data_IF_972715809341
#
_entry.id   IF_972715809341
#
_cell.length_a   1.000
_cell.length_b   1.000
_cell.length_c   1.000
_cell.angle_alpha   90.00
_cell.angle_beta   90.00
_cell.angle_gamma   90.00
#
_symmetry.space_group_name_H-M   'P 1'
#
loop_
_entity.id
_entity.type
_entity.pdbx_description
1 polymer ?
#
# COMPACT_ATOMS: atom_id res chain seq x y z
N UNK A 1 -23.43 -5.71 -11.69
CA UNK A 1 -22.36 -6.78 -12.99
C UNK A 1 -20.93 -6.13 -12.68
N UNK A 2 -20.19 -6.16 -12.72
CA UNK A 2 -18.97 -6.70 -11.88
C UNK A 2 -18.24 -6.24 -13.26
N UNK A 3 -17.75 -5.32 -13.67
CA UNK A 3 -16.55 -4.78 -14.43
C UNK A 3 -15.73 -5.43 -14.04
N UNK A 4 -15.24 -6.53 -14.80
CA UNK A 4 -13.69 -6.81 -14.88
C UNK A 4 -12.65 -5.66 -15.28
N UNK A 5 -11.92 -5.40 -14.11
CA UNK A 5 -10.62 -4.32 -14.22
C UNK A 5 -9.81 -5.02 -14.92
N UNK A 6 -9.54 -4.48 -15.73
CA UNK A 6 -8.19 -5.28 -16.95
C UNK A 6 -6.67 -4.19 -15.88
N UNK A 7 -5.75 -4.80 -16.20
CA UNK A 7 -4.46 -4.56 -16.14
C UNK A 7 -3.71 -3.65 -17.32
N UNK A 8 -5.07 -3.56 -18.29
CA UNK A 8 -4.64 -2.97 -19.76
C UNK A 8 -5.24 -2.05 -19.72
N UNK A 9 -5.75 -1.16 -19.39
CA UNK A 9 -6.72 0.24 -18.51
C UNK A 9 -5.90 0.99 -18.22
N UNK A 10 -5.30 1.82 -19.13
CA UNK A 10 -4.23 2.95 -19.03
C UNK A 10 -4.75 4.17 -18.09
N UNK A 11 -6.37 4.11 -18.61
CA UNK A 11 -7.06 4.93 -17.24
C UNK A 11 -7.07 5.01 -15.68
N UNK A 12 -7.14 3.73 -15.26
CA UNK A 12 -7.10 3.17 -14.63
C UNK A 12 -5.23 2.89 -13.82
N UNK A 13 -4.73 2.49 -14.73
CA UNK A 13 -3.21 2.07 -14.58
C UNK A 13 -2.25 2.48 -15.20
N UNK A 14 -2.31 4.02 -15.33
CA UNK A 14 -1.28 4.91 -16.01
C UNK A 14 0.13 4.11 -15.92
N UNK A 15 0.87 3.97 -17.26
CA UNK A 15 2.22 3.30 -17.41
C UNK A 15 3.19 4.51 -17.33
N UNK A 16 2.87 5.53 -16.80
CA UNK A 16 3.93 6.77 -16.04
C UNK A 16 5.10 5.81 -15.74
N UNK A 17 6.40 6.24 -15.58
CA UNK A 17 7.24 5.62 -15.26
C UNK A 17 7.46 6.57 -13.43
N UNK A 18 6.39 7.41 -13.39
CA UNK A 18 6.69 8.05 -12.33
C UNK A 18 5.47 8.03 -11.29
N UNK A 19 5.92 7.71 -9.90
CA UNK A 19 4.56 7.87 -9.12
C UNK A 19 4.12 9.15 -8.55
N UNK A 20 2.52 9.32 -9.55
CA UNK A 20 2.02 11.25 -9.31
C UNK A 20 1.57 10.46 -7.72
N UNK A 21 2.12 11.01 -6.90
CA UNK A 21 1.06 11.07 -5.35
C UNK A 21 1.26 12.74 -5.51
N UNK A 22 -0.04 12.74 -5.86
CA UNK A 22 -0.05 13.99 -5.79
C UNK A 22 -0.51 14.90 -4.15
N UNK A 23 0.45 15.61 -3.74
CA UNK A 23 0.92 15.60 -2.35
C UNK A 23 -0.96 16.83 -1.89
N UNK A 24 -1.66 16.92 -2.21
CA UNK A 24 -2.83 17.61 -1.71
C UNK A 24 -4.14 16.42 -1.78
N UNK A 25 -3.65 15.05 -1.55
CA UNK A 25 -4.53 14.17 -1.39
C UNK A 25 -5.20 13.80 -0.18
N UNK A 26 -6.62 14.29 0.05
CA UNK A 26 -7.84 14.50 0.82
C UNK A 26 -6.65 13.83 2.15
N UNK A 27 -6.99 13.98 3.26
CA UNK A 27 -6.49 13.68 4.99
C UNK A 27 -7.24 11.95 5.13
N UNK A 28 -6.21 10.62 5.11
CA UNK A 28 -6.70 9.66 5.28
C UNK A 28 -7.61 9.71 6.48
N UNK A 29 -8.78 9.35 6.35
CA UNK A 29 -10.08 8.72 7.09
C UNK A 29 -9.53 7.82 8.27
N UNK A 30 -8.98 8.06 9.26
CA UNK A 30 -8.42 6.79 10.17
C UNK A 30 -9.58 5.97 10.92
N UNK A 31 -10.45 6.90 10.73
CA UNK A 31 -11.77 5.80 11.30
C UNK A 31 -12.91 4.84 10.53
N UNK A 32 -13.01 5.68 9.09
CA UNK A 32 -13.10 4.14 7.75
C UNK A 32 -12.36 3.20 7.64
N UNK A 33 -11.02 3.93 7.85
CA UNK A 33 -9.75 2.59 7.79
C UNK A 33 -10.10 1.63 8.79
N UNK A 34 -10.19 2.25 9.91
CA UNK A 34 -10.40 1.09 10.93
C UNK A 34 -11.76 0.73 10.85
N UNK A 35 -12.63 0.91 10.41
CA UNK A 35 -14.26 0.47 10.37
C UNK A 35 -14.11 -0.81 9.42
N UNK A 36 -13.33 -0.16 7.84
CA UNK A 36 -12.79 -1.21 6.89
C UNK A 36 -11.56 -2.46 7.46
N UNK A 37 -10.97 -2.24 8.31
CA UNK A 37 -10.08 -3.39 8.80
C UNK A 37 -10.81 -4.24 9.71
N UNK A 38 -11.44 -3.54 10.13
CA UNK A 38 -12.68 -4.27 11.32
C UNK A 38 -13.65 -5.32 10.55
N UNK A 39 -14.15 -4.77 9.30
CA UNK A 39 -15.09 -5.77 8.16
C UNK A 39 -15.09 -6.66 7.58
N UNK A 40 -13.56 -6.45 6.73
CA UNK A 40 -12.94 -7.38 5.65
C UNK A 40 -12.16 -8.24 6.12
N UNK A 41 -11.84 -9.31 5.30
CA UNK A 41 -11.47 -10.20 5.46
C UNK A 41 -9.56 -10.24 5.51
N UNK A 42 -9.02 -11.10 6.49
CA UNK A 42 -7.64 -10.80 5.71
C UNK A 42 -7.22 -11.63 4.14
N UNK A 43 -7.79 -12.32 3.64
CA UNK A 43 -7.70 -12.12 2.33
C UNK A 43 -7.67 -11.11 1.58
N UNK A 44 -8.64 -10.45 2.09
CA UNK A 44 -8.83 -8.99 1.32
C UNK A 44 -7.74 -8.02 1.15
N UNK A 45 -7.04 -7.95 2.51
CA UNK A 45 -6.08 -6.81 2.99
C UNK A 45 -4.50 -7.61 1.95
N UNK A 46 -4.52 -8.90 2.13
CA UNK A 46 -3.37 -9.68 1.60
C UNK A 46 -3.49 -9.52 0.13
N UNK A 47 -4.90 -9.71 -0.69
CA UNK A 47 -5.17 -9.10 -2.17
C UNK A 47 -4.70 -7.55 -2.40
N UNK A 48 -4.85 -6.55 -1.20
CA UNK A 48 -4.91 -5.69 -1.51
C UNK A 48 -3.29 -5.03 -1.87
N UNK A 49 -2.75 -5.84 -0.75
CA UNK A 49 -1.15 -5.21 -0.94
C UNK A 49 -0.85 -6.05 -1.38
N UNK A 50 -0.74 -7.17 -2.25
CA UNK A 50 0.02 -7.57 -3.22
C UNK A 50 -0.33 -6.65 -4.76
N UNK A 51 -1.49 -6.36 -5.04
CA UNK A 51 -2.04 -5.41 -5.83
C UNK A 51 -0.56 -4.07 -5.74
N UNK A 52 -1.17 -3.83 -4.47
CA UNK A 52 -0.27 -2.44 -4.73
C UNK A 52 1.55 -2.86 -4.95
N UNK A 53 2.13 -3.42 -4.34
CA UNK A 53 2.97 -4.10 -4.92
C UNK A 53 3.17 -4.40 -6.46
N UNK A 54 2.30 -5.41 -6.77
CA UNK A 54 2.89 -5.35 -8.63
C UNK A 54 2.34 -4.08 -9.30
N UNK A 55 1.96 -3.21 -8.71
CA UNK A 55 1.05 -1.37 -9.32
C UNK A 55 2.91 -0.64 -9.32
N UNK A 56 3.28 -0.41 -7.69
CA UNK A 56 4.28 0.33 -7.22
C UNK A 56 5.79 -0.42 -7.95
N UNK A 57 6.02 -1.41 -8.04
CA UNK A 57 6.93 -2.09 -8.54
C UNK A 57 7.21 -1.73 -10.05
N UNK A 58 6.40 -1.24 -11.15
CA UNK A 58 6.74 -0.62 -12.23
C UNK A 58 6.86 0.27 -12.42
N UNK A 59 6.91 1.46 -11.27
CA UNK A 59 7.43 2.47 -11.59
C UNK A 59 9.00 2.41 -10.85
N UNK A 60 9.71 1.43 -10.05
CA UNK A 60 10.90 1.59 -9.26
C UNK A 60 11.65 0.42 -9.82
N UNK A 61 11.27 0.08 -11.70
CA UNK A 61 11.95 -1.02 -12.78
C UNK A 61 13.78 -0.77 -12.56
N UNK A 62 14.09 0.25 -12.20
CA UNK A 62 15.71 0.52 -12.28
C UNK A 62 16.31 0.83 -11.11
N UNK A 63 15.98 0.36 -10.00
CA UNK A 63 16.36 0.78 -9.09
C UNK A 63 16.68 -0.31 -7.75
N UNK A 64 18.05 -1.35 -8.20
CA UNK A 64 17.38 -2.50 -7.09
C UNK A 64 17.23 -2.35 -5.72
N UNK A 65 18.26 -1.40 -5.20
CA UNK A 65 18.55 -0.84 -3.92
C UNK A 65 16.77 -0.19 -3.64
N UNK A 66 16.37 0.03 -4.19
CA UNK A 66 14.97 1.06 -3.72
C UNK A 66 13.91 -0.23 -4.35
N UNK A 67 14.50 -1.24 -4.86
CA UNK A 67 13.04 -2.57 -4.99
C UNK A 67 13.13 -3.25 -3.57
N UNK A 68 14.42 -3.30 -3.12
CA UNK A 68 14.53 -4.35 -1.57
C UNK A 68 13.88 -3.47 -0.76
N UNK A 69 14.29 -2.06 -0.40
CA UNK A 69 13.92 -1.83 0.51
C UNK A 69 12.22 -1.49 0.71
N UNK A 70 11.53 -1.33 -0.82
CA UNK A 70 10.21 -1.53 -1.02
C UNK A 70 9.56 -2.88 -1.04
N UNK A 71 10.48 -4.05 -1.28
CA UNK A 71 10.05 -5.35 -0.61
C UNK A 71 9.62 -5.80 0.85
N UNK A 72 10.68 -5.07 1.47
CA UNK A 72 10.58 -4.91 3.16
C UNK A 72 9.69 -4.35 3.78
N UNK A 73 9.42 -2.79 3.13
CA UNK A 73 8.12 -2.27 3.35
C UNK A 73 6.50 -2.65 3.21
N UNK A 74 6.33 -3.84 1.91
CA UNK A 74 5.63 -4.56 1.41
C UNK A 74 5.01 -5.67 2.66
N UNK A 75 6.55 -6.35 2.77
CA UNK A 75 6.29 -7.31 3.70
C UNK A 75 5.78 -7.04 5.60
N UNK A 76 6.55 -5.65 5.53
CA UNK A 76 5.61 -5.27 6.85
C UNK A 76 4.80 -4.97 6.82
N UNK A 77 4.16 -4.44 6.10
CA UNK A 77 2.49 -3.86 5.78
C UNK A 77 1.54 -4.93 5.60
N UNK A 78 1.97 -6.15 4.56
CA UNK A 78 1.53 -7.31 4.91
C UNK A 78 0.99 -8.14 6.06
N UNK A 79 2.49 -8.37 6.92
CA UNK A 79 1.98 -8.62 8.34
C UNK A 79 0.96 -7.80 8.93
N UNK A 80 1.11 -6.41 9.08
CA UNK A 80 0.60 -5.59 10.13
C UNK A 80 -1.22 -5.55 9.41
N UNK A 81 -1.67 -5.96 8.72
CA UNK A 81 -3.03 -5.81 7.64
C UNK A 81 -3.77 -6.96 7.55
N UNK A 82 -2.73 -8.25 7.22
CA UNK A 82 -3.26 -9.19 6.98
C UNK A 82 -3.00 -10.59 7.79
N UNK A 83 -1.84 -10.42 8.75
CA UNK A 83 -1.48 -11.38 9.66
C UNK A 83 -1.61 -10.89 11.18
N UNK A 84 -2.84 -10.72 11.94
CA UNK A 84 -3.35 -10.60 12.85
C UNK A 84 -2.25 -11.29 14.08
N UNK A 85 -1.01 -11.27 14.47
CA UNK A 85 -0.08 -12.13 14.87
C UNK A 85 1.22 -11.81 15.10
N UNK A 86 1.83 -10.45 13.83
CA UNK A 86 2.83 -10.03 13.55
C UNK A 86 2.21 -8.72 14.41
N UNK A 87 3.47 -8.66 15.63
CA UNK A 87 3.94 -7.71 16.16
C UNK A 87 3.38 -6.03 16.08
N UNK A 88 2.24 -6.03 16.59
CA UNK A 88 1.34 -4.17 16.62
C UNK A 88 2.64 -3.41 16.76
N UNK A 89 3.71 -3.46 17.65
CA UNK A 89 4.98 -2.53 18.02
C UNK A 89 5.61 -2.11 16.99
N UNK A 90 5.94 -3.11 15.57
CA UNK A 90 6.59 -3.10 14.58
C UNK A 90 6.23 -1.81 13.76
N UNK A 91 4.77 -2.17 13.63
CA UNK A 91 3.99 -1.42 12.90
C UNK A 91 3.75 0.18 12.82
N UNK A 92 3.21 -0.04 14.18
CA UNK A 92 3.01 1.06 14.75
C UNK A 92 4.68 2.25 14.92
N UNK A 93 5.51 1.57 14.65
CA UNK A 93 7.15 2.16 14.50
C UNK A 93 7.18 2.71 13.21
N UNK A 94 6.59 2.37 12.35
CA UNK A 94 6.69 2.76 10.51
C UNK A 94 5.55 3.59 10.81
N UNK A 95 4.29 3.52 11.05
CA UNK A 95 3.53 4.70 10.72
C UNK A 95 3.68 5.99 11.52
N UNK A 96 4.42 5.50 12.49
CA UNK A 96 5.16 7.09 13.17
C UNK A 96 6.29 8.05 12.62
N UNK A 97 6.87 7.23 11.92
CA UNK A 97 7.93 7.43 10.88
C UNK A 97 7.59 8.30 9.59
N UNK A 98 6.21 7.73 9.34
CA UNK A 98 5.64 8.18 8.00
C UNK A 98 5.03 9.51 8.30
N UNK A 99 4.60 10.19 10.15
CA UNK A 99 3.84 11.37 10.22
C UNK A 99 4.80 12.19 11.29
N UNK A 100 6.03 12.21 10.60
CA UNK A 100 7.02 12.52 11.62
C UNK A 100 7.93 13.70 10.47
N UNK A 101 7.80 13.95 9.33
CA UNK A 101 8.48 14.83 8.52
C UNK A 101 7.10 16.17 8.20
N UNK A 102 6.74 16.95 9.16
CA UNK A 102 5.61 17.94 8.88
C UNK A 102 6.45 19.08 9.70
N UNK A 103 7.88 19.28 9.84
CA UNK A 103 8.54 20.67 10.37
C UNK A 103 9.58 21.11 9.07
#
# INVERSE_FOLDING_TARGET
>A
MILTVSMEDMELFPKDSHLNTKPNSVPIDVDCFTQMHSSLERLWWSRLVISVRGYVVNYVQNDDETLFHTDDAFVCIHRYLAEEKSERPLARQVLSRINMNVY
#
